data_IF_303038785033
#
_entry.id   IF_303038785033
#
_cell.length_a   1.000
_cell.length_b   1.000
_cell.length_c   1.000
_cell.angle_alpha   90.00
_cell.angle_beta   90.00
_cell.angle_gamma   90.00
#
_symmetry.space_group_name_H-M   'P 1'
#
loop_
_entity.id
_entity.type
_entity.pdbx_description
1 polymer ?
#
# COMPACT_ATOMS: atom_id res chain seq x y z
N UNK A 1 26.40 56.20 -0.39
CA UNK A 1 27.00 55.55 0.49
C UNK A 1 26.20 55.45 1.54
N UNK A 2 26.28 54.21 1.56
CA UNK A 2 26.49 53.04 2.57
C UNK A 2 26.05 53.44 3.92
N UNK A 3 25.07 52.44 4.44
CA UNK A 3 24.96 50.94 4.80
C UNK A 3 25.09 50.99 6.11
N UNK A 4 24.59 49.73 6.63
CA UNK A 4 24.58 49.14 7.92
C UNK A 4 24.45 49.60 8.85
N UNK A 5 23.35 49.28 9.48
CA UNK A 5 22.85 47.88 10.23
C UNK A 5 23.05 47.76 11.44
N UNK A 6 22.37 47.51 12.13
CA UNK A 6 22.40 46.34 13.26
C UNK A 6 21.05 46.17 13.53
N UNK A 7 20.68 44.72 14.00
CA UNK A 7 19.75 44.06 13.87
C UNK A 7 18.46 43.46 15.50
N UNK A 8 17.65 43.42 15.66
CA UNK A 8 16.84 42.97 16.96
C UNK A 8 15.56 41.85 16.83
N UNK A 9 15.75 41.14 16.19
CA UNK A 9 15.15 39.58 16.60
C UNK A 9 13.49 40.28 17.65
N UNK A 10 12.76 39.48 16.81
CA UNK A 10 11.41 38.74 17.56
C UNK A 10 11.30 38.17 16.29
N UNK A 11 11.65 37.04 16.35
CA UNK A 11 11.15 35.69 17.00
C UNK A 11 9.27 35.48 16.67
N UNK A 12 9.06 35.28 15.19
CA UNK A 12 8.22 34.82 14.71
C UNK A 12 8.36 33.46 13.64
N UNK A 13 8.72 32.25 13.94
CA UNK A 13 9.12 31.26 13.57
C UNK A 13 7.84 30.44 13.84
N UNK A 14 6.54 31.12 13.25
CA UNK A 14 5.39 29.92 13.13
C UNK A 14 6.15 28.89 12.24
N UNK A 15 6.71 27.86 12.51
CA UNK A 15 6.83 26.57 12.02
C UNK A 15 5.88 25.99 11.81
N UNK A 16 5.14 26.26 10.39
CA UNK A 16 3.85 25.47 10.01
C UNK A 16 4.44 23.99 9.84
N UNK A 17 4.36 23.29 10.91
CA UNK A 17 4.07 21.79 11.04
C UNK A 17 3.37 21.22 10.05
N UNK A 18 3.24 21.35 9.09
CA UNK A 18 2.93 20.46 8.27
C UNK A 18 3.91 19.54 7.59
N UNK A 19 4.16 18.87 8.80
CA UNK A 19 3.96 17.20 8.64
C UNK A 19 3.09 16.78 7.56
N UNK A 20 2.84 16.94 6.67
CA UNK A 20 2.10 15.86 5.94
C UNK A 20 2.37 14.76 6.52
N UNK A 21 1.75 14.36 7.87
CA UNK A 21 2.18 13.17 8.04
C UNK A 21 1.90 11.75 7.26
N UNK A 22 3.04 10.87 6.67
CA UNK A 22 2.45 10.21 5.21
C UNK A 22 2.47 8.81 6.07
N UNK A 23 1.15 8.41 6.39
CA UNK A 23 1.28 7.61 6.99
C UNK A 23 1.46 6.65 6.03
N UNK A 24 2.04 5.39 6.75
CA UNK A 24 2.68 4.11 6.18
C UNK A 24 1.35 3.54 5.26
N UNK A 25 1.20 3.20 3.71
CA UNK A 25 1.24 3.43 2.95
C UNK A 25 0.87 1.55 2.10
N UNK A 26 1.38 0.90 3.23
CA UNK A 26 1.06 -0.74 3.04
C UNK A 26 1.96 -1.61 4.12
N UNK A 27 1.16 -2.45 4.97
CA UNK A 27 1.44 -3.63 5.87
C UNK A 27 1.76 -4.87 5.12
N UNK A 28 2.92 -5.40 5.67
CA UNK A 28 3.15 -6.97 5.44
C UNK A 28 2.90 -7.66 6.74
N UNK A 29 1.77 -8.86 6.18
CA UNK A 29 1.28 -9.63 7.64
C UNK A 29 1.99 -10.82 7.57
N UNK A 30 3.56 -11.19 8.48
CA UNK A 30 4.23 -12.70 8.12
C UNK A 30 4.22 -13.25 9.02
N UNK A 31 3.99 -15.11 8.89
CA UNK A 31 4.42 -16.15 9.55
C UNK A 31 3.60 -16.88 9.72
N UNK A 32 3.74 -17.82 10.57
CA UNK A 32 3.08 -19.42 10.40
C UNK A 32 1.22 -19.34 9.88
N UNK A 33 1.10 -20.68 8.95
CA UNK A 33 -0.50 -20.59 9.05
C UNK A 33 -1.36 -20.75 9.88
N UNK A 34 -2.11 -20.46 10.28
CA UNK A 34 -3.37 -20.57 11.39
C UNK A 34 -3.30 -19.61 11.95
N UNK A 35 -2.29 -18.65 12.22
CA UNK A 35 -1.87 -17.31 13.42
C UNK A 35 -3.09 -16.35 12.83
N UNK A 36 -4.56 -16.77 12.21
CA UNK A 36 -5.32 -15.85 11.74
C UNK A 36 -5.22 -14.43 10.94
N UNK A 37 -3.72 -14.38 9.99
CA UNK A 37 -3.41 -12.75 9.62
C UNK A 37 -4.56 -12.45 8.84
N UNK A 38 -5.47 -13.51 7.66
CA UNK A 38 -6.80 -13.21 7.19
C UNK A 38 -7.90 -12.81 7.76
N UNK A 39 -7.88 -13.39 8.75
CA UNK A 39 -9.41 -12.71 10.05
C UNK A 39 -8.69 -11.57 10.45
N UNK A 40 -7.71 -11.17 10.92
CA UNK A 40 -7.21 -9.94 11.61
C UNK A 40 -7.23 -9.07 10.12
N UNK A 41 -6.82 -8.96 9.29
CA UNK A 41 -7.46 -8.03 8.37
C UNK A 41 -8.72 -7.34 7.94
N UNK A 42 -9.57 -8.60 8.02
CA UNK A 42 -11.31 -8.71 7.77
C UNK A 42 -11.72 -7.95 8.94
N UNK A 43 -11.37 -8.23 10.24
CA UNK A 43 -11.55 -7.59 11.12
C UNK A 43 -11.71 -6.19 11.31
N UNK A 44 -10.23 -5.72 11.22
CA UNK A 44 -10.15 -4.34 10.82
C UNK A 44 -10.60 -3.48 10.05
N UNK A 45 -10.78 -4.21 8.95
CA UNK A 45 -11.45 -3.00 7.72
C UNK A 45 -12.95 -3.44 8.05
N UNK A 46 -13.55 -4.16 8.57
CA UNK A 46 -15.05 -4.17 9.16
C UNK A 46 -15.05 -3.15 10.21
N UNK A 47 -14.09 -3.11 11.20
CA UNK A 47 -13.94 -2.25 12.49
C UNK A 47 -14.26 -0.73 11.91
N UNK A 48 -13.14 -0.36 11.23
CA UNK A 48 -13.02 0.91 10.54
C UNK A 48 -13.95 1.11 9.16
N UNK A 49 -15.08 0.01 8.71
CA UNK A 49 -15.52 0.92 8.41
C UNK A 49 -15.47 0.91 6.52
N UNK A 50 -14.05 0.12 6.32
CA UNK A 50 -13.54 0.75 5.36
C UNK A 50 -13.53 -0.42 4.68
N UNK A 51 -14.09 0.04 2.60
CA UNK A 51 -14.09 -0.97 1.79
C UNK A 51 -12.74 -1.75 1.69
N UNK A 52 -13.10 -3.37 1.51
CA UNK A 52 -12.25 -4.43 1.49
C UNK A 52 -12.01 -4.50 0.21
N UNK A 53 -10.88 -4.66 -0.70
CA UNK A 53 -10.87 -5.31 -1.59
C UNK A 53 -9.86 -6.81 -1.49
N UNK A 54 -10.12 -7.84 -1.21
CA UNK A 54 -9.22 -9.15 -1.18
C UNK A 54 -8.99 -9.80 -2.47
N UNK A 55 -7.85 -9.48 -3.01
CA UNK A 55 -7.13 -10.26 -3.88
C UNK A 55 -6.54 -11.55 -3.75
N UNK A 56 -7.16 -12.93 -3.98
CA UNK A 56 -6.33 -14.26 -3.85
C UNK A 56 -5.85 -14.90 -5.37
N UNK A 57 -4.60 -15.35 -5.31
CA UNK A 57 -4.33 -16.24 -6.68
C UNK A 57 -4.99 -17.07 -6.83
N UNK A 58 -5.52 -18.05 -5.60
CA UNK A 58 -6.99 -18.97 -5.71
C UNK A 58 -8.02 -18.73 -6.31
N UNK A 59 -8.58 -17.37 -6.46
CA UNK A 59 -9.33 -17.23 -6.39
C UNK A 59 -9.26 -16.75 -8.02
N UNK A 60 -8.28 -16.39 -8.75
CA UNK A 60 -8.05 -15.92 -10.07
C UNK A 60 -7.31 -17.15 -10.98
N UNK A 61 -8.32 -18.45 -10.62
CA UNK A 61 -8.31 -19.48 -11.51
C UNK A 61 -8.96 -19.56 -13.01
N UNK A 62 -9.04 -18.12 -13.20
CA UNK A 62 -8.81 -18.16 -15.17
C UNK A 62 -7.63 -18.38 -15.68
N UNK A 63 -7.20 -19.69 -15.97
CA UNK A 63 -6.26 -19.89 -17.06
C UNK A 63 -5.01 -19.23 -17.82
N UNK A 64 -4.92 -18.07 -17.92
CA UNK A 64 -4.18 -17.38 -18.42
C UNK A 64 -3.65 -15.58 -17.63
N UNK A 65 -2.28 -15.90 -18.32
CA UNK A 65 -1.23 -15.32 -17.66
C UNK A 65 -1.29 -13.52 -17.88
N UNK A 66 -2.94 -12.82 -17.87
CA UNK A 66 -2.61 -11.50 -18.12
C UNK A 66 -4.40 -10.97 -17.22
N UNK A 67 -4.85 -12.35 -17.33
CA UNK A 67 -6.31 -11.76 -16.32
C UNK A 67 -6.21 -11.38 -15.05
N UNK A 68 -4.94 -12.06 -14.31
CA UNK A 68 -5.12 -11.59 -12.65
C UNK A 68 -4.01 -9.98 -12.81
N UNK A 69 -2.93 -9.76 -13.89
CA UNK A 69 -3.01 -8.44 -13.63
C UNK A 69 -3.86 -6.96 -14.14
N UNK A 70 -5.03 -7.18 -14.77
CA UNK A 70 -6.56 -6.94 -14.88
C UNK A 70 -7.33 -6.93 -14.02
N UNK A 71 -7.68 -7.80 -13.13
CA UNK A 71 -7.74 -7.78 -11.63
C UNK A 71 -7.62 -6.67 -11.06
N UNK A 72 -6.05 -6.96 -10.55
CA UNK A 72 -5.42 -6.36 -10.03
C UNK A 72 -5.27 -4.28 -10.41
N UNK A 73 -5.37 -4.40 -11.67
CA UNK A 73 -5.22 -3.07 -12.02
C UNK A 73 -6.71 -2.39 -11.94
N UNK A 74 -7.69 -2.90 -11.81
CA UNK A 74 -9.38 -2.86 -12.03
C UNK A 74 -9.32 -2.63 -10.46
N UNK A 75 -8.93 -3.21 -9.47
CA UNK A 75 -8.81 -2.94 -7.79
C UNK A 75 -8.10 -1.90 -7.85
N UNK A 76 -7.08 -1.53 -8.21
CA UNK A 76 -6.61 -0.57 -7.98
C UNK A 76 -6.95 1.08 -8.03
N UNK A 77 -7.77 0.74 -9.39
CA UNK A 77 -8.69 1.82 -9.87
C UNK A 77 -10.11 2.13 -8.99
N UNK A 78 -10.33 1.34 -8.93
CA UNK A 78 -11.55 0.88 -7.73
C UNK A 78 -11.48 1.86 -6.49
N UNK A 79 -10.32 1.32 -5.99
CA UNK A 79 -9.77 1.49 -4.26
C UNK A 79 -9.69 3.47 -4.47
N UNK A 80 -8.85 3.69 -5.57
CA UNK A 80 -8.01 5.45 -5.86
C UNK A 80 -9.44 6.07 -5.98
N UNK A 81 -10.63 5.32 -7.03
CA UNK A 81 -11.76 6.03 -6.97
C UNK A 81 -12.61 6.08 -5.16
N UNK A 82 -12.38 5.34 -4.70
CA UNK A 82 -13.29 5.33 -3.24
C UNK A 82 -12.85 6.27 -2.54
N UNK A 83 -11.04 6.09 -2.31
CA UNK A 83 -10.04 7.02 -1.72
C UNK A 83 -10.53 8.45 -2.14
N UNK A 84 -10.79 8.71 -3.59
CA UNK A 84 -11.12 10.15 -3.78
C UNK A 84 -12.32 10.60 -3.86
N UNK A 85 -13.40 9.53 -3.24
CA UNK A 85 -15.01 9.78 -1.96
C UNK A 85 -14.25 10.01 -0.85
N UNK A 86 -13.76 10.15 -0.34
CA UNK A 86 -13.40 10.29 0.74
C UNK A 86 -13.34 8.95 2.13
N UNK A 87 -13.80 8.03 1.35
CA UNK A 87 -14.21 6.85 1.84
C UNK A 87 -12.56 5.85 1.94
N UNK A 88 -12.58 5.15 3.34
CA UNK A 88 -11.07 4.45 3.74
C UNK A 88 -11.42 2.99 2.35
N UNK A 89 -10.20 2.77 2.24
CA UNK A 89 -10.55 1.59 0.72
C UNK A 89 -8.64 0.96 1.81
N UNK A 90 -8.93 -0.61 1.12
CA UNK A 90 -7.84 -1.31 1.60
C UNK A 90 -7.79 -2.71 0.74
N UNK A 91 -6.81 -2.45 0.46
CA UNK A 91 -6.49 -3.53 -0.64
C UNK A 91 -5.40 -4.98 -0.20
N UNK A 92 -6.46 -5.92 0.40
CA UNK A 92 -5.72 -6.79 0.78
C UNK A 92 -5.70 -7.98 -0.45
N UNK A 93 -3.86 -8.67 -0.32
CA UNK A 93 -3.18 -9.32 -1.16
C UNK A 93 -2.99 -10.91 -0.27
N UNK A 94 -4.06 -11.69 -0.29
CA UNK A 94 -3.22 -12.87 0.26
C UNK A 94 -2.83 -13.58 -0.74
N UNK A 95 -1.33 -14.65 0.16
CA UNK A 95 -0.68 -15.68 -0.43
C UNK A 95 0.45 -14.27 -1.64
N UNK A 96 0.72 -13.44 -1.25
CA UNK A 96 1.73 -12.87 -2.07
C UNK A 96 2.47 -13.66 -2.56
N UNK A 97 3.25 -14.52 -1.95
CA UNK A 97 3.98 -15.29 -2.25
C UNK A 97 3.73 -16.35 -3.30
N UNK A 98 2.63 -16.63 -3.59
CA UNK A 98 2.25 -17.62 -4.79
C UNK A 98 2.43 -16.82 -6.34
N UNK A 99 2.03 -15.13 -6.05
CA UNK A 99 1.78 -14.30 -7.01
C UNK A 99 3.56 -14.03 -7.41
N UNK A 100 4.06 -13.77 -6.40
CA UNK A 100 5.66 -13.33 -6.37
C UNK A 100 6.48 -14.84 -6.79
N UNK A 101 6.81 -15.72 -7.87
CA UNK A 101 7.66 -16.65 -7.68
C UNK A 101 9.20 -15.74 -7.52
N UNK A 102 10.05 -16.40 -6.47
CA UNK A 102 11.42 -16.14 -6.28
C UNK A 102 12.07 -15.93 -8.19
N UNK A 103 12.51 -15.16 -8.08
CA UNK A 103 13.55 -15.11 -9.70
C UNK A 103 14.95 -16.11 -8.91
N UNK A 104 14.69 -16.98 -9.13
CA UNK A 104 16.08 -17.78 -9.46
C UNK A 104 16.74 -17.40 -10.28
N UNK A 105 17.95 -17.10 -9.88
CA UNK A 105 19.01 -16.52 -11.14
C UNK A 105 19.25 -17.81 -12.01
N UNK A 106 19.19 -17.50 -13.65
CA UNK A 106 19.81 -17.49 -14.19
C UNK A 106 20.88 -19.02 -14.32
N UNK A 107 20.23 -19.86 -14.79
CA UNK A 107 21.06 -20.98 -15.03
C UNK A 107 21.48 -20.41 -16.51
N UNK A 108 22.33 -19.52 -16.76
CA UNK A 108 23.38 -19.65 -17.85
C UNK A 108 23.84 -21.00 -17.70
N UNK A 109 22.93 -22.05 -19.07
CA UNK A 109 23.54 -22.42 -19.40
C UNK A 109 24.68 -22.15 -20.65
N UNK A 110 25.66 -22.21 -20.32
CA UNK A 110 26.25 -22.48 -21.59
C UNK A 110 27.12 -24.27 -22.07
N UNK A 111 27.33 -23.86 -22.69
CA UNK A 111 27.55 -24.78 -23.82
C UNK A 111 27.91 -24.64 -24.82
#
# INVERSE_FOLDING_TARGET
MEASSSNSTTTGDGGEFRAEEAWPRGLLLYGPPGTGKTSLVRAVVRECGAHLIVISPHSVHRAHAGESERILRDAFAEASSHAKLGKPSVIFIDEIDALCPRRDSRHVTTD
#
